data_IF_844617090944
#
_entry.id   IF_844617090944
#
_cell.length_a   1.000
_cell.length_b   1.000
_cell.length_c   1.000
_cell.angle_alpha   90.00
_cell.angle_beta   90.00
_cell.angle_gamma   90.00
#
_symmetry.space_group_name_H-M   'P 1'
#
loop_
_entity.id
_entity.type
_entity.pdbx_description
1 polymer ?
#
# COMPACT_ATOMS: atom_id res chain seq x y z
N UNK A 1 50.83 30.77 -8.79
CA UNK A 1 50.14 30.04 -7.63
C UNK A 1 48.79 29.43 -8.57
N UNK A 2 48.45 28.47 -8.22
CA UNK A 2 47.52 27.64 -9.02
C UNK A 2 46.67 27.11 -8.50
N UNK A 3 45.99 27.51 -7.58
CA UNK A 3 44.56 26.77 -6.81
C UNK A 3 43.67 25.68 -7.54
N UNK A 4 43.99 24.66 -8.19
CA UNK A 4 43.17 23.29 -8.27
C UNK A 4 42.05 22.95 -7.18
N UNK A 5 41.04 23.35 -7.57
CA UNK A 5 39.59 23.11 -6.77
C UNK A 5 39.32 22.07 -7.10
N UNK A 6 39.56 20.59 -6.42
CA UNK A 6 38.96 19.29 -6.79
C UNK A 6 37.64 19.36 -5.91
N UNK A 7 36.46 19.22 -7.14
CA UNK A 7 34.83 18.92 -6.48
C UNK A 7 35.15 17.87 -6.22
N UNK A 8 35.40 17.34 -5.14
CA UNK A 8 34.35 15.71 -4.04
C UNK A 8 32.82 15.87 -4.76
N UNK A 9 32.23 15.77 -5.97
CA UNK A 9 30.33 15.03 -5.85
C UNK A 9 30.71 13.70 -4.88
N UNK A 10 30.20 13.95 -3.57
CA UNK A 10 29.54 13.02 -2.81
C UNK A 10 28.23 12.71 -3.25
N UNK A 11 27.76 12.16 -4.25
CA UNK A 11 26.84 10.93 -4.89
C UNK A 11 26.37 10.47 -3.44
N UNK A 12 25.06 11.45 -3.06
CA UNK A 12 24.27 10.93 -1.82
C UNK A 12 23.82 9.37 -2.54
N UNK A 13 23.77 8.57 -2.68
CA UNK A 13 22.91 7.00 -2.81
C UNK A 13 22.20 7.24 -1.69
N UNK A 14 21.39 7.79 -1.08
CA UNK A 14 19.97 7.65 -0.44
C UNK A 14 19.46 6.28 -0.95
N UNK A 15 20.06 4.95 0.11
CA UNK A 15 19.09 4.06 0.10
C UNK A 15 17.85 4.23 0.59
N UNK A 16 16.91 4.40 -0.80
CA UNK A 16 15.37 4.33 -0.16
C UNK A 16 14.63 3.18 0.76
N UNK A 17 14.26 3.40 1.74
CA UNK A 17 14.01 2.65 2.74
C UNK A 17 12.53 2.51 2.35
N UNK A 18 12.77 1.03 1.84
CA UNK A 18 11.27 0.49 1.51
C UNK A 18 10.34 0.41 2.58
N UNK A 19 9.13 0.92 2.50
CA UNK A 19 8.59 1.82 3.85
C UNK A 19 7.07 0.22 4.23
N UNK A 20 7.61 -0.29 4.91
CA UNK A 20 7.03 -1.52 4.95
C UNK A 20 5.58 -1.38 5.55
N UNK A 21 4.56 -1.95 4.66
CA UNK A 21 3.21 -1.68 4.68
C UNK A 21 2.10 -3.44 4.99
N UNK A 22 1.50 -3.63 5.89
CA UNK A 22 0.39 -4.74 6.27
C UNK A 22 -0.10 -4.76 4.86
N UNK A 23 -0.98 -3.95 4.56
CA UNK A 23 -1.84 -3.92 3.42
C UNK A 23 -1.87 -2.57 2.36
N UNK A 24 -2.32 -2.44 1.54
CA UNK A 24 -1.93 -1.94 0.63
C UNK A 24 -3.03 -2.20 -0.68
N UNK A 25 -3.55 -0.92 -1.24
CA UNK A 25 -4.47 -1.28 -2.56
C UNK A 25 -4.47 -0.06 -3.71
N UNK A 26 -4.63 -0.34 -4.89
CA UNK A 26 -4.34 1.03 -5.67
C UNK A 26 -5.58 1.63 -5.31
N UNK A 27 -4.93 3.28 -6.10
CA UNK A 27 -6.22 4.31 -6.12
C UNK A 27 -6.55 4.91 -7.66
N UNK A 28 -7.50 5.54 -7.82
CA UNK A 28 -8.13 6.08 -8.74
C UNK A 28 -7.40 7.00 -9.05
N UNK A 29 -7.14 8.09 -8.04
CA UNK A 29 -6.17 9.58 -8.22
C UNK A 29 -5.63 9.11 -6.65
N UNK A 30 -4.82 10.30 -6.86
CA UNK A 30 -3.72 10.55 -5.12
C UNK A 30 -5.15 11.22 -4.34
N UNK A 31 -4.50 10.34 -3.58
CA UNK A 31 -5.96 10.74 -2.28
C UNK A 31 -7.70 10.70 -2.77
N UNK A 32 -7.90 9.44 -3.59
CA UNK A 32 -9.04 9.75 -4.40
C UNK A 32 -9.48 7.84 -3.69
N UNK A 33 -10.51 7.30 -4.21
CA UNK A 33 -11.04 6.09 -4.05
C UNK A 33 -9.99 4.65 -4.46
N UNK A 34 -10.46 3.88 -3.68
CA UNK A 34 -9.84 2.62 -4.16
C UNK A 34 -9.96 2.15 -5.47
N UNK A 35 -9.21 1.88 -6.39
CA UNK A 35 -9.24 1.41 -7.72
C UNK A 35 -9.23 -0.35 -7.66
N UNK A 36 -10.52 -0.73 -7.90
CA UNK A 36 -10.64 -2.06 -7.34
C UNK A 36 -9.88 -3.13 -8.99
N UNK A 37 -10.18 -2.63 -9.86
CA UNK A 37 -9.60 -2.75 -11.25
C UNK A 37 -8.18 -3.32 -11.22
N UNK A 38 -7.22 -2.05 -11.03
CA UNK A 38 -6.17 -1.77 -10.90
C UNK A 38 -5.08 -3.01 -10.08
N UNK A 39 -5.84 -2.87 -8.52
CA UNK A 39 -5.95 -3.66 -7.29
C UNK A 39 -5.69 -5.18 -7.30
N UNK A 40 -7.06 -5.59 -8.27
CA UNK A 40 -7.00 -7.06 -9.09
C UNK A 40 -6.05 -7.74 -10.20
N UNK A 41 -5.13 -6.55 -10.52
CA UNK A 41 -4.20 -6.68 -11.45
C UNK A 41 -3.03 -6.88 -10.83
N UNK A 42 -3.46 -5.88 -10.22
CA UNK A 42 -1.73 -6.32 -9.35
C UNK A 42 -1.83 -7.97 -8.80
N UNK A 43 -2.96 -8.25 -8.01
CA UNK A 43 -2.79 -9.27 -7.50
C UNK A 43 -3.08 -11.00 -7.95
N UNK A 44 -3.80 -10.53 -9.58
CA UNK A 44 -3.58 -11.52 -10.87
C UNK A 44 -2.41 -11.76 -11.08
N UNK A 45 -1.33 -10.34 -11.34
CA UNK A 45 0.46 -10.92 -11.99
C UNK A 45 1.02 -11.20 -11.08
N UNK A 46 0.83 -11.02 -9.56
CA UNK A 46 1.81 -11.32 -8.54
C UNK A 46 1.05 -12.19 -7.34
N UNK A 47 0.20 -13.20 -7.59
CA UNK A 47 -0.38 -13.93 -6.42
C UNK A 47 0.39 -14.62 -6.17
N UNK A 48 1.66 -15.01 -5.66
CA UNK A 48 2.88 -15.60 -5.18
C UNK A 48 3.58 -14.61 -3.95
N UNK A 49 3.10 -13.12 -4.71
CA UNK A 49 3.34 -11.79 -3.71
C UNK A 49 2.51 -11.29 -2.60
N UNK A 50 1.72 -11.31 -3.36
CA UNK A 50 0.21 -10.81 -3.09
C UNK A 50 -1.45 -11.69 -2.77
N UNK A 51 -1.45 -11.61 -1.65
CA UNK A 51 -3.09 -12.11 -1.45
C UNK A 51 -4.23 -11.10 -0.71
N UNK A 52 -5.38 -11.53 -1.27
CA UNK A 52 -6.24 -10.85 -0.26
C UNK A 52 -6.39 -10.24 1.11
N UNK A 53 -6.49 -9.56 1.52
CA UNK A 53 -6.14 -9.16 2.95
C UNK A 53 -7.52 -9.66 3.59
N UNK A 54 -8.56 -10.04 2.95
CA UNK A 54 -9.79 -9.72 3.44
C UNK A 54 -10.32 -11.57 2.58
N UNK A 55 -11.62 -11.87 3.30
CA UNK A 55 -12.52 -13.09 2.28
C UNK A 55 -13.41 -12.58 1.32
N UNK A 56 -13.83 -13.34 0.29
CA UNK A 56 -14.81 -12.67 -0.59
C UNK A 56 -15.90 -12.24 -0.06
N UNK A 57 -16.28 -11.03 -0.45
CA UNK A 57 -17.68 -10.26 -0.18
C UNK A 57 -17.42 -9.60 1.04
N UNK A 58 -15.83 -9.19 1.61
CA UNK A 58 -15.57 -8.37 2.78
C UNK A 58 -14.99 -7.44 1.97
N UNK A 59 -15.29 -6.29 3.04
CA UNK A 59 -14.07 -4.56 2.61
C UNK A 59 -14.13 -3.95 3.71
N UNK A 60 -12.65 -3.41 3.88
CA UNK A 60 -12.58 -2.56 5.14
C UNK A 60 -13.39 -1.21 5.16
N UNK A 61 -13.32 -0.65 6.33
CA UNK A 61 -14.17 0.67 6.59
C UNK A 61 -12.98 1.63 6.35
N UNK A 62 -13.32 3.01 5.76
CA UNK A 62 -12.74 3.78 5.34
C UNK A 62 -12.69 4.45 7.18
N UNK A 63 -11.54 5.08 7.50
CA UNK A 63 -11.39 5.74 8.40
C UNK A 63 -10.73 7.74 8.41
N UNK A 64 -10.87 8.42 8.78
CA UNK A 64 -10.80 10.05 8.33
C UNK A 64 -9.46 10.15 9.29
N UNK A 65 -9.35 9.55 10.45
CA UNK A 65 -8.37 9.60 10.97
C UNK A 65 -7.87 8.42 11.64
N UNK A 66 -6.61 7.99 12.57
CA UNK A 66 -6.09 6.58 13.17
C UNK A 66 -5.76 5.54 12.62
N UNK A 67 -5.66 4.51 13.12
CA UNK A 67 -5.63 3.46 12.29
C UNK A 67 -5.88 2.61 11.08
N UNK A 68 -6.48 1.67 10.25
CA UNK A 68 -6.54 1.70 9.31
C UNK A 68 -6.49 2.36 7.79
N UNK A 69 -7.58 2.14 7.35
CA UNK A 69 -7.39 2.50 5.55
C UNK A 69 -8.32 3.73 5.59
N UNK A 70 -7.34 4.66 4.95
CA UNK A 70 -8.69 5.76 4.42
C UNK A 70 -9.17 5.94 3.43
N UNK A 71 -9.65 5.09 2.60
CA UNK A 71 -10.69 4.70 1.63
C UNK A 71 -11.15 3.05 2.06
N UNK A 72 -12.73 3.47 2.06
CA UNK A 72 -12.77 1.84 1.68
C UNK A 72 -13.01 0.95 1.16
N UNK A 73 -12.52 -0.40 0.63
CA UNK A 73 -12.45 -1.08 0.27
C UNK A 73 -11.40 -2.62 -0.24
N UNK A 74 -11.38 -3.21 -0.81
CA UNK A 74 -10.67 -4.39 -0.46
C UNK A 74 -8.70 -3.84 -0.40
N UNK A 75 -7.88 -4.55 0.11
CA UNK A 75 -6.63 -4.49 0.15
C UNK A 75 -5.96 -5.69 0.13
N UNK A 76 -4.52 -5.48 -0.47
CA UNK A 76 -3.73 -6.89 -0.94
C UNK A 76 -2.47 -6.61 0.74
N UNK A 77 -2.31 -8.20 1.16
CA UNK A 77 -1.79 -8.24 2.12
C UNK A 77 -0.24 -8.88 1.33
N UNK A 78 0.72 -8.98 2.09
CA UNK A 78 1.99 -9.67 1.75
C UNK A 78 1.48 -11.12 1.61
N UNK A 79 2.07 -12.07 1.07
CA UNK A 79 1.81 -13.52 1.00
C UNK A 79 2.59 -14.00 2.38
N UNK A 80 4.03 -12.89 2.33
CA UNK A 80 4.93 -13.17 3.18
C UNK A 80 5.17 -12.02 3.77
N UNK A 81 5.93 -11.80 4.75
CA UNK A 81 6.14 -10.56 5.68
C UNK A 81 5.67 -9.24 5.30
N UNK A 82 5.83 -8.28 4.93
CA UNK A 82 5.42 -6.89 4.95
C UNK A 82 5.80 -6.88 3.03
N UNK A 83 4.74 -5.22 2.79
CA UNK A 83 4.65 -4.74 1.31
C UNK A 83 5.40 -3.41 1.10
N UNK A 84 6.58 -3.47 0.25
CA UNK A 84 7.36 -2.42 0.40
C UNK A 84 5.92 -1.71 -0.43
N UNK A 85 5.59 -0.57 -0.06
CA UNK A 85 4.92 0.44 -0.47
C UNK A 85 5.15 0.95 -1.50
N UNK A 86 6.57 1.60 -2.08
CA UNK A 86 7.18 1.62 -3.25
C UNK A 86 6.95 1.06 -4.47
N UNK A 87 7.53 0.02 -4.48
CA UNK A 87 7.20 -1.21 -5.31
C UNK A 87 5.42 -1.52 -5.83
N UNK A 88 4.80 -1.49 -4.67
CA UNK A 88 3.17 -1.45 -4.73
C UNK A 88 2.67 -0.36 -6.12
N UNK A 89 2.97 0.80 -5.02
CA UNK A 89 2.93 1.82 -5.99
C UNK A 89 3.43 1.90 -7.69
N UNK A 90 4.58 1.55 -7.69
CA UNK A 90 4.88 1.06 -9.23
C UNK A 90 3.78 0.63 -9.75
N UNK A 91 3.71 -0.81 -9.27
CA UNK A 91 2.96 -1.47 -9.97
C UNK A 91 1.42 -1.19 -10.23
N UNK A 92 0.45 -0.42 -9.08
CA UNK A 92 -0.47 0.62 -9.27
C UNK A 92 -0.36 1.37 -10.63
N UNK A 93 0.76 2.15 -10.59
CA UNK A 93 0.70 2.84 -11.60
C UNK A 93 1.23 2.03 -12.78
N UNK A 94 1.67 0.73 -12.94
CA UNK A 94 1.87 -0.02 -14.40
C UNK A 94 0.51 -0.90 -14.11
N UNK A 95 -0.20 -0.98 -13.74
CA UNK A 95 -1.63 -1.79 -14.10
C UNK A 95 -3.10 -0.83 -14.03
N UNK A 96 -2.36 0.65 -14.45
CA UNK A 96 -3.97 1.67 -14.62
C UNK A 96 -3.88 2.23 -13.13
N UNK A 97 -3.83 1.88 -12.31
CA UNK A 97 -3.95 2.93 -10.97
C UNK A 97 -3.31 3.88 -11.03
N UNK A 98 -3.62 5.68 -10.45
CA UNK A 98 -2.86 6.29 -10.36
C UNK A 98 -1.91 6.39 -9.14
N UNK A 99 -2.09 6.07 -7.73
CA UNK A 99 -1.32 5.79 -6.66
C UNK A 99 -1.87 4.32 -6.37
N UNK A 100 -1.35 4.66 -4.87
CA UNK A 100 -1.19 3.82 -3.72
C UNK A 100 -1.32 3.76 -2.25
N UNK A 101 -2.60 3.67 -1.80
CA UNK A 101 -2.79 3.65 -0.35
C UNK A 101 -2.25 2.32 0.43
N UNK A 102 -1.72 2.76 1.71
CA UNK A 102 -1.31 2.00 2.50
C UNK A 102 -1.56 2.03 4.38
N UNK A 103 -1.58 0.99 4.69
CA UNK A 103 -1.86 1.23 6.25
C UNK A 103 -1.56 -0.13 6.54
N UNK A 104 -1.46 0.30 8.25
CA UNK A 104 -1.16 -0.88 8.93
C UNK A 104 -2.58 -1.16 10.03
N UNK A 105 -2.46 -2.61 10.37
CA UNK A 105 -3.63 -2.25 11.56
C UNK A 105 -2.69 -3.67 12.38
N UNK A 106 -3.34 -3.34 13.88
CA UNK A 106 -3.32 -4.41 14.69
C UNK A 106 -3.94 -5.44 15.00
N UNK A 107 -5.27 -4.92 15.59
CA UNK A 107 -6.82 -5.86 15.32
C UNK A 107 -7.70 -5.46 14.89
N UNK A 108 -7.85 -6.82 13.96
CA UNK A 108 -9.11 -6.69 12.71
C UNK A 108 -10.34 -6.70 13.19
N UNK A 109 -11.57 -6.42 13.39
CA UNK A 109 -12.78 -7.19 13.30
C UNK A 109 -13.71 -6.95 12.89
N UNK A 110 -14.59 -7.91 12.20
CA UNK A 110 -15.50 -8.00 11.43
C UNK A 110 -16.13 -7.75 12.43
N UNK A 111 -17.60 -6.68 11.77
CA UNK A 111 -18.70 -6.36 12.24
C UNK A 111 -19.86 -7.00 12.12
N UNK A 112 -20.84 -6.42 13.23
CA UNK A 112 -21.50 -7.51 12.83
C UNK A 112 -22.87 -7.65 11.79
N UNK A 113 -22.44 -6.91 10.58
CA UNK A 113 -23.02 -7.15 9.24
C UNK A 113 -22.30 -7.87 8.43
N UNK A 114 -21.57 -8.77 9.25
CA UNK A 114 -20.92 -9.84 8.96
C UNK A 114 -20.04 -9.78 7.74
N UNK A 115 -19.71 -8.46 6.77
CA UNK A 115 -18.70 -7.89 5.98
C UNK A 115 -17.72 -6.97 6.10
N UNK A 116 -18.02 -5.83 6.93
CA UNK A 116 -17.26 -4.90 7.18
C UNK A 116 -16.60 -4.99 8.39
N UNK A 117 -15.05 -5.11 7.33
CA UNK A 117 -13.86 -5.03 8.43
C UNK A 117 -13.35 -3.93 9.13
N UNK A 118 -13.33 -3.55 10.54
CA UNK A 118 -12.50 -2.14 11.20
C UNK A 118 -11.01 -2.59 11.80
N UNK A 119 -9.93 -1.55 11.48
CA UNK A 119 -9.33 -1.37 12.46
C UNK A 119 -8.86 -0.89 13.70
N UNK A 120 -8.01 -1.72 14.40
CA UNK A 120 -8.23 -0.95 15.94
C UNK A 120 -6.68 -0.98 16.16
N UNK A 121 -6.42 0.02 17.58
CA UNK A 121 -5.25 -0.02 18.00
C UNK A 121 -5.77 -0.61 19.59
N UNK A 122 -5.50 -1.28 19.70
CA UNK A 122 -4.98 -2.13 21.27
C UNK A 122 -3.89 -1.30 22.36
#
# INVERSE_FOLDING_TARGET
MHFQYIAVLLALCSPGFAKPHQFCACQSGTDDSINIDATLEVHGKDNSRYIWAQEEGHFWIAHDSGPGPRFAGAFLKAAKGWIDGDTFYKECRRYGGADSTCFNCSEKHLLSDGKSIVCDQT
#
